data_IF_765028292064
#
_entry.id   IF_765028292064
#
_cell.length_a   1.000
_cell.length_b   1.000
_cell.length_c   1.000
_cell.angle_alpha   90.00
_cell.angle_beta   90.00
_cell.angle_gamma   90.00
#
_symmetry.space_group_name_H-M   'P 1'
#
loop_
_entity.id
_entity.type
_entity.pdbx_description
1 polymer ?
#
# COMPACT_ATOMS: atom_id res chain seq x y z
N UNK A 1 43.19 -8.93 -12.89
CA UNK A 1 44.55 -7.89 -13.09
C UNK A 1 46.00 -8.11 -13.74
N UNK A 2 46.42 -7.29 -14.31
CA UNK A 2 47.62 -8.22 -15.01
C UNK A 2 48.73 -7.39 -14.59
N UNK A 3 49.78 -7.32 -13.88
CA UNK A 3 50.74 -7.42 -13.27
C UNK A 3 52.21 -8.00 -13.53
N UNK A 4 53.40 -6.88 -14.12
CA UNK A 4 54.23 -7.47 -14.57
C UNK A 4 55.04 -8.22 -12.68
N UNK A 5 55.63 -9.13 -13.44
CA UNK A 5 56.90 -9.72 -12.15
C UNK A 5 58.24 -9.68 -12.79
N UNK A 6 59.07 -8.23 -12.07
CA UNK A 6 60.64 -7.63 -12.99
C UNK A 6 61.32 -8.24 -11.60
N UNK A 7 62.59 -8.04 -12.95
CA UNK A 7 63.92 -9.41 -11.84
C UNK A 7 64.39 -8.07 -10.82
N UNK A 8 64.55 -8.89 -9.78
CA UNK A 8 65.16 -8.18 -8.45
C UNK A 8 66.54 -7.41 -8.73
N UNK A 9 67.74 -7.77 -9.81
CA UNK A 9 68.55 -7.38 -10.22
C UNK A 9 68.91 -6.52 -11.26
N UNK A 10 67.72 -6.71 -12.50
CA UNK A 10 67.15 -5.86 -13.59
C UNK A 10 65.96 -5.38 -13.59
N UNK A 11 65.75 -4.54 -13.21
CA UNK A 11 64.48 -3.54 -13.76
C UNK A 11 63.68 -3.41 -15.11
N UNK A 12 64.75 -3.55 -15.99
CA UNK A 12 64.38 -3.83 -17.61
C UNK A 12 63.33 -4.92 -18.07
N UNK A 13 63.84 -6.08 -16.85
CA UNK A 13 64.06 -7.35 -17.26
C UNK A 13 62.80 -8.32 -17.05
N UNK A 14 61.71 -8.40 -17.14
CA UNK A 14 60.48 -8.65 -17.01
C UNK A 14 60.40 -10.61 -17.40
N UNK A 15 60.44 -10.73 -15.84
CA UNK A 15 60.37 -12.61 -15.57
C UNK A 15 59.41 -13.23 -16.08
N UNK A 16 57.88 -12.65 -15.98
CA UNK A 16 56.82 -13.40 -15.86
C UNK A 16 55.83 -12.45 -15.91
N UNK A 17 54.69 -12.92 -15.71
CA UNK A 17 53.34 -12.26 -15.84
C UNK A 17 52.09 -12.84 -14.77
N UNK A 18 52.02 -12.09 -13.51
CA UNK A 18 50.90 -12.65 -12.93
C UNK A 18 50.00 -11.91 -13.53
N UNK A 19 48.61 -12.94 -14.10
CA UNK A 19 47.16 -12.45 -14.71
C UNK A 19 46.41 -13.20 -13.52
N UNK A 20 45.37 -11.91 -12.65
CA UNK A 20 44.68 -12.36 -11.45
C UNK A 20 43.55 -12.58 -12.21
N UNK A 21 42.80 -13.74 -12.05
CA UNK A 21 41.44 -13.48 -12.66
C UNK A 21 40.38 -13.89 -11.38
N UNK A 22 39.56 -12.47 -11.47
CA UNK A 22 38.43 -12.50 -10.35
C UNK A 22 37.71 -13.64 -11.21
N UNK A 23 36.61 -14.24 -10.58
CA UNK A 23 35.51 -14.67 -10.93
C UNK A 23 34.40 -13.55 -10.63
N UNK A 24 34.49 -12.95 -11.36
CA UNK A 24 32.95 -11.95 -11.33
C UNK A 24 31.67 -12.17 -11.66
N UNK A 25 31.67 -13.76 -12.09
CA UNK A 25 30.32 -14.14 -12.89
C UNK A 25 29.19 -14.28 -11.64
N UNK A 26 29.38 -14.53 -10.56
CA UNK A 26 28.90 -15.26 -9.14
C UNK A 26 28.43 -13.17 -9.02
N UNK A 27 29.36 -12.63 -8.43
CA UNK A 27 28.74 -11.24 -8.02
C UNK A 27 27.83 -10.73 -8.92
N UNK A 28 28.09 -11.09 -10.27
CA UNK A 28 27.51 -10.26 -11.41
C UNK A 28 25.63 -11.24 -11.42
N UNK A 29 25.80 -12.55 -10.64
CA UNK A 29 24.43 -13.25 -10.96
C UNK A 29 23.78 -12.89 -9.99
N UNK A 30 24.23 -12.72 -8.72
CA UNK A 30 23.99 -12.15 -7.42
C UNK A 30 23.01 -10.87 -7.47
N UNK A 31 23.76 -10.25 -8.18
CA UNK A 31 23.32 -8.68 -8.60
C UNK A 31 21.93 -8.17 -9.75
N UNK A 32 22.07 -9.33 -9.90
CA UNK A 32 21.06 -9.68 -11.74
C UNK A 32 19.73 -9.94 -10.82
N UNK A 33 20.21 -10.76 -9.76
CA UNK A 33 18.81 -11.24 -8.77
C UNK A 33 18.20 -10.56 -8.16
N UNK A 34 19.35 -9.44 -7.38
CA UNK A 34 18.18 -8.65 -6.42
C UNK A 34 17.88 -7.32 -7.45
N UNK A 35 17.76 -6.65 -8.73
CA UNK A 35 17.31 -6.35 -9.69
C UNK A 35 16.29 -6.78 -9.45
N UNK A 36 15.80 -7.47 -9.78
CA UNK A 36 14.26 -8.39 -10.45
C UNK A 36 13.19 -8.15 -9.06
N UNK A 37 14.16 -7.32 -7.36
CA UNK A 37 12.96 -7.55 -6.30
C UNK A 37 13.49 -6.04 -5.98
N UNK A 38 14.33 -5.02 -6.81
CA UNK A 38 14.38 -3.88 -6.39
C UNK A 38 15.42 -3.13 -7.64
N UNK A 39 15.41 -1.50 -6.75
CA UNK A 39 16.08 -0.96 -7.48
C UNK A 39 17.67 -1.31 -7.80
N UNK A 40 18.48 -0.76 -8.52
CA UNK A 40 19.80 -0.60 -8.66
C UNK A 40 20.35 -0.09 -7.97
N UNK A 41 20.24 1.28 -7.16
CA UNK A 41 20.41 2.08 -6.19
C UNK A 41 20.00 1.19 -4.96
N UNK A 42 19.09 0.95 -4.48
CA UNK A 42 18.86 0.32 -3.52
C UNK A 42 19.80 -1.10 -3.54
N UNK A 43 20.01 -2.16 -4.23
CA UNK A 43 20.50 -3.15 -4.60
C UNK A 43 22.31 -3.43 -4.24
N UNK A 44 22.79 -1.56 -4.85
CA UNK A 44 23.85 -1.46 -4.43
C UNK A 44 24.10 -0.45 -3.11
N UNK A 45 23.38 -0.18 -2.06
CA UNK A 45 23.03 0.42 -1.19
C UNK A 45 23.25 -0.84 -0.10
N UNK A 46 22.92 -1.81 -0.38
CA UNK A 46 23.06 -3.19 0.38
C UNK A 46 24.03 -4.06 0.38
N UNK A 47 24.61 -4.02 -1.51
CA UNK A 47 26.24 -4.70 -1.72
C UNK A 47 27.05 -4.17 -0.63
N UNK A 48 26.70 -2.49 -0.31
CA UNK A 48 27.99 -1.58 -0.03
C UNK A 48 27.70 -2.01 1.58
N UNK A 49 26.69 -2.27 2.17
CA UNK A 49 26.70 -2.47 3.58
C UNK A 49 27.11 -3.83 4.21
N UNK A 50 27.13 -4.70 3.32
CA UNK A 50 28.15 -6.08 3.62
C UNK A 50 27.19 -6.55 4.57
N UNK A 51 25.88 -6.35 5.22
CA UNK A 51 24.90 -6.80 6.23
C UNK A 51 24.61 -8.35 5.64
N UNK A 52 25.27 -9.42 5.70
CA UNK A 52 24.79 -10.51 5.36
C UNK A 52 23.89 -11.25 6.86
N UNK A 53 23.88 -10.74 7.65
CA UNK A 53 23.49 -10.95 9.18
C UNK A 53 22.32 -12.23 9.40
N UNK A 54 22.27 -12.88 10.17
CA UNK A 54 20.59 -13.75 10.11
C UNK A 54 20.18 -12.80 11.70
N UNK A 55 18.67 -12.43 11.33
CA UNK A 55 18.22 -11.54 12.02
C UNK A 55 17.93 -9.64 11.49
N UNK A 56 16.65 -9.61 11.91
CA UNK A 56 16.34 -8.32 11.11
C UNK A 56 16.86 -7.22 11.97
N UNK A 57 17.24 -5.91 11.16
CA UNK A 57 16.77 -4.60 12.01
C UNK A 57 15.43 -3.59 11.90
N UNK A 58 15.66 -3.63 13.00
CA UNK A 58 14.53 -1.96 13.19
C UNK A 58 14.55 -1.44 12.13
N UNK A 59 13.01 -1.20 11.22
CA UNK A 59 13.29 -0.32 10.43
C UNK A 59 11.85 0.63 10.37
N UNK A 60 12.16 2.15 10.14
CA UNK A 60 10.51 2.60 9.95
C UNK A 60 10.69 2.52 8.29
N UNK A 61 9.12 1.82 8.09
CA UNK A 61 8.99 1.92 6.35
C UNK A 61 8.01 1.85 6.38
N UNK A 62 7.42 2.00 4.81
CA UNK A 62 5.77 2.10 4.33
C UNK A 62 5.60 0.55 3.91
N UNK A 63 4.59 -0.07 3.73
CA UNK A 63 4.16 -1.20 3.43
C UNK A 63 3.09 -1.28 2.48
N UNK A 64 3.11 -1.11 1.35
CA UNK A 64 1.92 -1.28 0.53
C UNK A 64 1.74 -2.58 -0.13
N UNK A 65 0.62 -3.15 0.14
CA UNK A 65 -0.76 -4.07 -0.35
C UNK A 65 -1.46 -3.80 -1.53
N UNK A 66 -1.37 -4.78 -2.58
CA UNK A 66 -2.58 -4.98 -3.57
C UNK A 66 -2.76 -5.94 -3.73
N UNK A 67 -4.13 -6.26 -4.46
CA UNK A 67 -4.84 -7.55 -4.79
C UNK A 67 -5.68 -6.51 -5.69
N UNK A 68 -6.04 -8.15 -6.63
CA UNK A 68 -6.93 -8.09 -8.04
C UNK A 68 -8.36 -8.77 -7.17
N UNK A 69 -9.24 -6.96 -7.44
CA UNK A 69 -11.11 -7.77 -6.74
C UNK A 69 -11.56 -8.49 -7.96
N UNK A 70 -12.32 -9.56 -6.81
CA UNK A 70 -12.82 -10.66 -8.00
C UNK A 70 -12.15 -11.45 -8.71
N UNK A 71 -10.94 -11.58 -8.37
CA UNK A 71 -9.92 -12.60 -9.14
C UNK A 71 -10.52 -13.67 -9.65
N UNK A 72 -11.00 -15.11 -8.49
CA UNK A 72 -11.44 -15.56 -9.42
C UNK A 72 -12.56 -15.45 -10.49
N UNK A 73 -13.53 -14.80 -10.30
CA UNK A 73 -14.55 -14.20 -11.25
C UNK A 73 -14.01 -13.65 -12.82
N UNK A 74 -12.89 -12.73 -12.18
CA UNK A 74 -12.07 -12.29 -13.75
C UNK A 74 -11.64 -13.47 -14.73
N UNK A 75 -11.14 -14.35 -13.91
CA UNK A 75 -9.98 -15.75 -14.86
C UNK A 75 -11.26 -16.86 -14.71
N UNK A 76 -12.62 -16.75 -14.61
CA UNK A 76 -13.66 -17.55 -14.81
C UNK A 76 -13.61 -17.42 -16.14
N UNK A 77 -13.61 -19.18 -16.38
CA UNK A 77 -13.45 -19.39 -17.93
C UNK A 77 -12.39 -19.29 -18.83
N UNK A 78 -10.50 -18.70 -17.93
CA UNK A 78 -9.65 -18.74 -18.99
C UNK A 78 -8.84 -19.62 -18.71
N UNK A 79 -8.22 -20.52 -19.92
CA UNK A 79 -7.31 -21.49 -19.48
C UNK A 79 -5.97 -20.76 -18.87
N UNK A 80 -5.26 -21.78 -18.29
CA UNK A 80 -4.40 -21.34 -17.09
C UNK A 80 -3.04 -20.37 -17.79
N UNK A 81 -2.47 -20.73 -18.74
CA UNK A 81 -1.76 -20.26 -20.08
C UNK A 81 -2.15 -18.87 -20.26
N UNK A 82 -3.26 -18.34 -20.48
CA UNK A 82 -3.77 -16.73 -20.50
C UNK A 82 -3.72 -16.38 -18.65
N UNK A 83 -4.45 -16.95 -17.96
CA UNK A 83 -4.07 -16.21 -16.39
C UNK A 83 -2.87 -15.76 -16.25
N UNK A 84 -1.53 -17.00 -16.19
CA UNK A 84 -0.32 -16.37 -16.18
C UNK A 84 0.40 -15.57 -17.16
N UNK A 85 -0.54 -15.33 -18.62
CA UNK A 85 0.04 -14.43 -19.29
C UNK A 85 -0.37 -12.87 -18.69
N UNK A 86 -1.63 -12.51 -18.37
CA UNK A 86 -2.54 -11.40 -18.07
C UNK A 86 -1.61 -11.18 -16.66
N UNK A 87 -1.84 -11.82 -15.51
CA UNK A 87 -0.94 -12.14 -14.14
C UNK A 87 0.63 -11.07 -14.51
N UNK A 88 1.68 -11.76 -15.46
CA UNK A 88 2.73 -11.24 -15.72
C UNK A 88 2.88 -10.06 -16.51
N UNK A 89 1.63 -9.44 -17.29
CA UNK A 89 1.48 -7.83 -18.13
C UNK A 89 0.84 -7.31 -17.38
N UNK A 90 -0.25 -7.76 -15.94
CA UNK A 90 -0.21 -6.79 -15.25
C UNK A 90 0.51 -6.42 -13.88
N UNK A 91 1.75 -7.26 -13.18
CA UNK A 91 2.51 -7.22 -12.50
C UNK A 91 3.88 -6.54 -13.12
N UNK A 92 4.30 -6.65 -14.13
CA UNK A 92 5.28 -5.65 -15.01
C UNK A 92 4.35 -4.13 -14.68
N UNK A 93 3.44 -3.77 -15.38
CA UNK A 93 3.29 -2.16 -15.00
C UNK A 93 3.12 -2.04 -13.05
N UNK A 94 2.45 -2.70 -12.32
CA UNK A 94 2.36 -2.40 -11.12
C UNK A 94 3.78 -2.37 -10.09
N UNK A 95 4.82 -3.34 -10.74
CA UNK A 95 5.98 -3.51 -10.47
C UNK A 95 6.90 -1.98 -10.76
N UNK A 96 7.28 -1.91 -12.20
CA UNK A 96 7.25 -0.60 -12.57
C UNK A 96 7.04 0.82 -11.67
N UNK A 97 5.74 0.77 -11.07
CA UNK A 97 4.79 2.05 -10.27
C UNK A 97 5.62 1.80 -8.66
N UNK A 98 6.14 0.22 -8.14
CA UNK A 98 6.72 0.27 -7.74
C UNK A 98 8.57 1.03 -7.07
N UNK A 99 9.19 0.62 -8.32
CA UNK A 99 10.38 0.89 -8.68
C UNK A 99 10.81 2.20 -8.77
N UNK A 100 9.50 2.93 -9.73
CA UNK A 100 9.81 3.98 -10.06
C UNK A 100 9.90 5.30 -8.39
N UNK A 101 9.57 4.83 -7.27
CA UNK A 101 9.20 5.39 -6.27
C UNK A 101 9.94 4.85 -5.53
N UNK A 102 11.08 3.98 -6.16
CA UNK A 102 12.22 3.19 -5.20
C UNK A 102 11.52 2.40 -3.71
N UNK A 103 10.44 1.77 -4.05
CA UNK A 103 10.00 0.67 -3.40
C UNK A 103 10.90 -0.51 -3.78
N UNK A 104 11.13 -1.49 -2.89
CA UNK A 104 10.87 -2.97 -2.80
C UNK A 104 9.97 -4.06 -3.13
N UNK A 105 9.91 -4.79 -4.29
CA UNK A 105 8.87 -5.77 -3.89
C UNK A 105 9.46 -6.97 -3.49
N UNK A 106 8.72 -7.01 -2.30
CA UNK A 106 8.92 -7.79 -1.23
C UNK A 106 8.56 -9.40 -1.81
N UNK A 107 6.94 -9.58 -2.28
CA UNK A 107 6.85 -10.97 -2.79
C UNK A 107 5.42 -11.00 -3.37
N UNK A 108 5.26 -11.75 -4.61
CA UNK A 108 4.18 -12.21 -4.85
C UNK A 108 3.11 -12.80 -3.79
N UNK A 109 1.98 -12.67 -3.41
CA UNK A 109 0.77 -13.88 -2.99
C UNK A 109 -0.21 -14.02 -3.81
N UNK A 110 -0.29 -15.18 -5.04
CA UNK A 110 -1.01 -15.31 -5.39
C UNK A 110 -1.27 -14.39 -6.74
N UNK A 111 -2.37 -13.50 -6.78
CA UNK A 111 -2.63 -11.96 -7.27
C UNK A 111 -2.53 -10.83 -6.95
N UNK A 112 -1.73 -11.15 -5.91
CA UNK A 112 -1.53 -10.06 -4.91
C UNK A 112 0.12 -9.28 -4.79
N UNK A 113 0.40 -8.13 -4.25
CA UNK A 113 1.65 -7.93 -4.41
C UNK A 113 1.87 -7.25 -2.97
N UNK A 114 2.75 -7.40 -2.15
CA UNK A 114 3.88 -7.24 -1.39
C UNK A 114 4.83 -5.88 -1.66
N UNK A 115 5.01 -5.29 -1.46
CA UNK A 115 5.77 -3.78 -1.71
C UNK A 115 6.30 -3.18 -0.47
N UNK A 116 7.62 -2.60 0.02
CA UNK A 116 8.48 -2.40 1.04
C UNK A 116 8.94 -1.20 0.59
N UNK A 117 8.30 0.01 1.42
CA UNK A 117 9.37 1.42 1.75
C UNK A 117 10.18 1.91 2.11
N UNK A 118 11.04 2.20 2.44
CA UNK A 118 12.30 2.25 3.38
C UNK A 118 13.30 0.65 3.88
N UNK A 119 13.02 -0.41 3.40
CA UNK A 119 13.81 -1.73 3.71
C UNK A 119 14.16 -2.09 2.02
N UNK A 120 14.99 -3.05 2.10
CA UNK A 120 15.72 -3.02 2.87
C UNK A 120 16.91 -2.14 3.09
N UNK A 121 16.84 -0.89 1.81
CA UNK A 121 18.10 0.24 2.77
C UNK A 121 16.75 0.91 3.10
N UNK A 122 17.30 2.16 3.97
CA UNK A 122 16.51 3.16 4.46
C UNK A 122 16.08 4.45 3.53
N UNK A 123 14.60 4.86 3.43
CA UNK A 123 14.29 5.44 2.46
C UNK A 123 13.68 6.85 2.98
N UNK A 124 13.69 7.92 3.10
CA UNK A 124 13.61 9.52 3.64
C UNK A 124 12.54 9.41 2.41
N UNK A 125 11.23 10.11 2.86
CA UNK A 125 9.72 10.14 2.59
C UNK A 125 9.14 8.69 2.78
N UNK A 126 9.91 7.64 2.82
CA UNK A 126 9.25 6.37 2.30
C UNK A 126 7.42 6.47 2.58
N UNK A 127 6.74 6.89 3.49
CA UNK A 127 5.34 7.11 3.14
C UNK A 127 4.71 8.23 1.91
N UNK A 128 5.66 8.77 1.61
CA UNK A 128 5.00 9.63 0.49
C UNK A 128 4.81 8.97 -0.71
N UNK A 129 6.37 8.23 -0.99
CA UNK A 129 6.86 7.58 -2.36
C UNK A 129 5.86 6.38 -2.57
N UNK A 130 5.40 5.49 -0.97
CA UNK A 130 4.53 4.68 -1.12
C UNK A 130 3.54 4.94 -1.86
N UNK A 131 2.68 6.51 -1.38
CA UNK A 131 1.41 6.83 -1.99
C UNK A 131 1.16 6.96 -3.13
N UNK A 132 2.63 7.57 -3.29
CA UNK A 132 3.13 8.02 -5.31
C UNK A 132 3.01 6.81 -6.31
N UNK A 133 3.31 5.68 -5.56
CA UNK A 133 3.17 4.40 -6.14
C UNK A 133 2.12 3.99 -6.62
N UNK A 134 1.29 3.87 -5.62
CA UNK A 134 -0.34 3.37 -5.45
C UNK A 134 -1.17 4.03 -6.30
N UNK A 135 -0.88 5.70 -6.36
CA UNK A 135 -2.00 6.63 -7.22
C UNK A 135 -0.97 6.21 -8.73
N UNK A 136 0.27 5.86 -9.27
CA UNK A 136 0.68 5.35 -9.95
C UNK A 136 0.36 4.28 -10.67
N UNK A 137 0.08 3.19 -9.91
CA UNK A 137 -0.07 2.25 -10.18
C UNK A 137 -1.94 2.25 -10.91
N UNK A 138 -2.78 3.05 -9.95
CA UNK A 138 -4.26 3.40 -10.23
C UNK A 138 -4.23 3.76 -11.87
N UNK A 139 -3.07 4.72 -12.11
CA UNK A 139 -3.06 5.60 -13.69
C UNK A 139 -2.80 4.17 -14.53
N UNK A 140 -2.01 3.99 -14.58
CA UNK A 140 -1.19 2.46 -15.17
C UNK A 140 -2.17 1.76 -15.25
N UNK A 141 -3.22 1.05 -14.33
CA UNK A 141 -3.89 0.29 -14.22
C UNK A 141 -5.24 0.56 -15.28
N UNK A 142 -5.38 1.99 -15.64
CA UNK A 142 -6.77 2.78 -16.46
C UNK A 142 -6.25 2.33 -17.74
N UNK A 143 -4.91 2.64 -17.74
CA UNK A 143 -4.18 2.71 -19.50
C UNK A 143 -3.92 1.31 -19.53
N UNK A 144 -3.93 0.09 -18.51
CA UNK A 144 -3.69 -1.23 -18.86
C UNK A 144 -5.58 -1.76 -19.24
N UNK A 145 -6.12 -1.60 -18.57
CA UNK A 145 -8.12 -1.86 -18.92
C UNK A 145 -8.19 -1.25 -20.06
N UNK A 146 -7.97 0.11 -20.65
CA UNK A 146 -8.26 0.16 -21.82
C UNK A 146 -8.41 -0.69 -23.06
N UNK A 147 -6.85 -1.25 -23.02
CA UNK A 147 -6.37 -2.17 -23.89
C UNK A 147 -6.94 -3.39 -23.66
N UNK A 148 -6.97 -3.74 -22.57
CA UNK A 148 -8.06 -5.17 -22.52
C UNK A 148 -9.27 -4.91 -22.49
N UNK A 149 -10.38 -3.96 -22.61
CA UNK A 149 -11.15 -3.34 -22.92
C UNK A 149 -11.79 -3.64 -24.42
N UNK A 150 -10.72 -3.09 -24.99
CA UNK A 150 -10.59 -2.66 -26.57
C UNK A 150 -10.56 -4.43 -27.01
N UNK A 151 -9.78 -5.32 -26.35
CA UNK A 151 -9.66 -6.38 -26.64
C UNK A 151 -10.47 -7.71 -26.28
N UNK A 152 -11.68 -7.00 -25.45
CA UNK A 152 -12.73 -7.30 -25.23
C UNK A 152 -12.42 -8.23 -24.03
N UNK A 153 -12.28 -8.44 -23.47
CA UNK A 153 -11.48 -8.60 -22.05
C UNK A 153 -12.17 -7.73 -20.85
N UNK A 154 -12.13 -8.44 -19.78
CA UNK A 154 -12.79 -7.84 -18.52
C UNK A 154 -11.99 -7.23 -18.09
N UNK A 155 -12.21 -5.44 -17.58
CA UNK A 155 -11.16 -4.55 -16.91
C UNK A 155 -10.57 -5.26 -15.11
N UNK A 156 -9.75 -5.16 -14.99
CA UNK A 156 -9.23 -5.72 -13.76
C UNK A 156 -9.21 -4.50 -12.85
N UNK A 157 -9.40 -4.55 -11.29
CA UNK A 157 -9.73 -3.69 -10.38
C UNK A 157 -8.89 -3.98 -9.76
N UNK A 158 -8.67 -3.18 -8.83
CA UNK A 158 -7.51 -3.00 -7.52
C UNK A 158 -7.76 -3.02 -6.57
N UNK A 159 -7.56 -3.37 -5.33
CA UNK A 159 -7.33 -2.87 -3.67
C UNK A 159 -6.14 -2.61 -3.07
N UNK A 160 -5.84 -1.54 -2.84
CA UNK A 160 -4.41 -1.07 -2.00
C UNK A 160 -4.95 -0.75 -0.25
N UNK A 161 -3.45 -0.86 0.03
CA UNK A 161 -3.60 -0.38 1.48
C UNK A 161 -2.26 -0.12 1.94
N UNK A 162 -2.23 0.62 2.34
CA UNK A 162 -0.61 1.52 2.61
C UNK A 162 -0.89 1.59 4.54
N UNK A 163 0.37 1.21 4.92
CA UNK A 163 0.61 1.08 6.38
C UNK A 163 1.97 2.28 6.71
N UNK A 164 2.17 2.69 7.18
CA UNK A 164 3.70 3.29 7.88
C UNK A 164 3.85 3.19 9.54
N UNK A 165 4.89 2.40 9.90
CA UNK A 165 4.91 1.73 11.59
C UNK A 165 6.82 1.18 11.33
N UNK A 166 7.00 1.02 12.58
CA UNK A 166 8.50 0.40 12.53
C UNK A 166 8.12 -1.39 12.42
N UNK A 167 9.09 -1.83 11.55
CA UNK A 167 9.03 -3.37 11.15
C UNK A 167 10.17 -3.78 11.84
N UNK A 168 10.64 -5.67 11.83
CA UNK A 168 11.68 -5.72 11.76
C UNK A 168 11.91 -6.11 9.95
N UNK A 169 12.79 -5.97 8.90
CA UNK A 169 13.30 -6.20 8.22
C UNK A 169 15.03 -6.72 7.99
N UNK A 170 14.87 -8.07 7.08
CA UNK A 170 16.08 -9.04 6.91
C UNK A 170 15.78 -10.41 6.17
N UNK A 171 16.98 -11.23 6.65
CA UNK A 171 17.03 -12.45 5.90
C UNK A 171 15.97 -13.20 7.15
N UNK A 172 15.10 -14.04 6.83
CA UNK A 172 14.26 -14.33 8.04
C UNK A 172 14.08 -15.52 7.20
N UNK A 173 13.79 -16.72 7.93
CA UNK A 173 13.84 -18.29 7.14
C UNK A 173 14.64 -19.32 8.15
N UNK A 174 14.73 -20.32 7.39
CA UNK A 174 15.60 -21.77 7.94
C UNK A 174 17.09 -21.58 7.27
N UNK A 175 17.67 -22.52 7.65
CA UNK A 175 18.88 -22.07 7.15
C UNK A 175 19.06 -22.89 5.29
N UNK A 176 17.77 -23.56 5.25
CA UNK A 176 17.38 -24.22 4.04
C UNK A 176 16.75 -23.32 2.78
N UNK A 177 16.10 -22.31 3.38
CA UNK A 177 15.20 -21.11 2.73
C UNK A 177 15.38 -19.76 4.01
N UNK A 178 16.20 -18.94 2.90
CA UNK A 178 16.01 -17.73 3.58
C UNK A 178 14.83 -16.72 2.39
N UNK A 179 14.32 -15.87 3.54
CA UNK A 179 13.96 -14.42 2.46
C UNK A 179 13.87 -13.30 2.95
N UNK A 180 14.62 -12.15 2.31
CA UNK A 180 14.53 -11.10 2.35
C UNK A 180 13.20 -10.59 2.72
N UNK A 181 12.62 -10.07 4.14
CA UNK A 181 11.43 -9.60 4.10
C UNK A 181 11.50 -9.01 5.30
N UNK A 182 9.93 -8.17 5.62
CA UNK A 182 9.75 -7.48 6.52
C UNK A 182 8.56 -8.24 7.30
N UNK A 183 9.17 -8.31 8.91
CA UNK A 183 7.72 -8.47 9.71
C UNK A 183 7.59 -7.68 10.54
N UNK A 184 6.06 -8.10 10.91
CA UNK A 184 5.62 -6.63 12.08
C UNK A 184 4.49 -6.88 11.96
N UNK A 185 3.58 -5.86 13.15
CA UNK A 185 1.96 -5.49 13.45
C UNK A 185 1.75 -4.60 12.35
N UNK A 186 2.80 -3.79 11.83
CA UNK A 186 2.46 -2.88 11.03
C UNK A 186 2.59 -3.34 9.30
N UNK A 187 3.14 -4.46 8.61
CA UNK A 187 2.76 -5.50 7.45
C UNK A 187 1.01 -5.80 8.36
N UNK A 188 0.99 -6.65 9.24
CA UNK A 188 -0.37 -7.17 8.85
C UNK A 188 -1.19 -5.84 9.13
N UNK A 189 -1.24 -4.96 9.74
CA UNK A 189 -2.03 -3.96 9.58
C UNK A 189 -2.17 -3.22 7.91
N UNK A 190 -0.88 -2.75 7.50
CA UNK A 190 -0.82 -2.90 5.83
C UNK A 190 -2.02 -3.63 5.02
N UNK A 191 -1.82 -4.97 5.24
CA UNK A 191 -2.24 -6.15 4.96
C UNK A 191 -4.28 -5.87 4.99
N UNK A 192 -4.74 -5.75 6.47
CA UNK A 192 -5.99 -5.51 6.86
C UNK A 192 -6.42 -4.21 5.80
N UNK A 193 -6.08 -3.32 6.12
CA UNK A 193 -6.13 -1.91 5.12
C UNK A 193 -6.29 -1.96 3.56
N UNK A 194 -5.65 -2.96 2.91
CA UNK A 194 -6.04 -3.22 1.82
C UNK A 194 -7.57 -3.91 1.68
N UNK A 195 -7.71 -5.13 2.35
CA UNK A 195 -9.12 -5.95 2.36
C UNK A 195 -9.97 -4.63 2.88
N UNK A 196 -9.82 -4.10 3.56
CA UNK A 196 -10.96 -3.08 4.18
C UNK A 196 -11.30 -1.86 2.84
N UNK A 197 -10.45 -1.74 2.11
CA UNK A 197 -10.53 -0.61 0.64
C UNK A 197 -12.22 -1.97 0.23
N UNK A 198 -12.21 -2.96 -0.14
CA UNK A 198 -13.40 -3.77 -0.22
C UNK A 198 -14.84 -3.60 0.44
N UNK A 199 -14.18 -3.48 1.84
CA UNK A 199 -15.80 -3.02 2.60
C UNK A 199 -16.18 -1.42 2.31
N UNK A 200 -15.33 -0.76 2.13
CA UNK A 200 -15.66 0.82 1.81
C UNK A 200 -15.85 1.08 0.26
N UNK A 201 -15.42 0.21 -0.09
CA UNK A 201 -15.76 0.22 -1.79
C UNK A 201 -14.81 1.25 -2.27
N UNK A 202 -13.57 1.39 -2.04
CA UNK A 202 -12.90 2.07 -2.44
C UNK A 202 -11.90 1.24 -2.84
N UNK A 203 -10.59 1.78 -3.90
CA UNK A 203 -9.29 1.29 -4.07
C UNK A 203 -7.84 1.44 -3.66
N UNK A 204 -7.75 2.93 -2.88
CA UNK A 204 -6.91 2.56 -2.02
C UNK A 204 -7.38 3.20 -0.79
N UNK A 205 -6.46 2.71 0.36
CA UNK A 205 -7.28 2.78 1.87
C UNK A 205 -5.59 3.19 2.79
N UNK A 206 -5.20 4.06 3.79
CA UNK A 206 -3.80 4.59 3.66
C UNK A 206 -4.29 4.86 5.48
N UNK A 207 -3.51 4.34 6.13
CA UNK A 207 -3.68 4.32 7.78
C UNK A 207 -3.10 6.06 7.78
N UNK A 208 -3.94 6.59 9.31
CA UNK A 208 -3.34 7.69 10.03
C UNK A 208 -1.73 7.86 10.21
N UNK A 209 -0.96 7.13 10.44
CA UNK A 209 0.52 7.45 10.27
C UNK A 209 0.72 7.60 8.61
N UNK A 210 0.53 7.04 7.78
CA UNK A 210 1.01 7.02 6.45
C UNK A 210 0.61 8.44 5.95
N UNK A 211 -0.91 9.27 6.55
CA UNK A 211 -1.26 9.97 6.17
C UNK A 211 -0.76 11.77 6.60
N UNK A 212 -1.08 11.81 8.07
CA UNK A 212 -0.38 12.84 8.85
C UNK A 212 0.44 13.73 8.08
N UNK A 213 2.18 13.01 8.07
CA UNK A 213 2.93 13.58 7.35
C UNK A 213 2.75 14.59 6.38
N UNK A 214 1.68 14.56 5.59
CA UNK A 214 1.29 14.63 3.79
C UNK A 214 0.65 14.95 4.09
N UNK A 215 -0.99 15.61 5.24
CA UNK A 215 -1.89 15.78 4.67
C UNK A 215 -2.22 16.92 4.10
N UNK A 216 -1.71 18.06 3.84
CA UNK A 216 -1.52 19.04 3.16
C UNK A 216 -1.34 19.09 1.75
N UNK A 217 -0.46 17.90 1.18
CA UNK A 217 -0.58 17.88 0.28
C UNK A 217 -1.68 16.44 -0.69
N UNK A 218 -2.46 16.60 -0.23
CA UNK A 218 -3.43 15.20 -0.25
C UNK A 218 -4.76 15.49 -0.43
N UNK A 219 -5.74 15.11 -1.36
CA UNK A 219 -7.07 15.24 -1.40
C UNK A 219 -7.62 13.33 -0.66
N UNK A 220 -8.19 13.93 0.37
CA UNK A 220 -8.60 11.97 1.14
C UNK A 220 -9.68 12.51 1.35
N UNK A 221 -10.68 11.18 1.43
CA UNK A 221 -11.74 11.27 2.36
C UNK A 221 -11.36 10.48 3.75
N UNK A 222 -11.44 10.93 4.44
CA UNK A 222 -11.46 9.95 6.02
C UNK A 222 -12.51 9.37 6.24
N UNK A 223 -12.23 8.13 5.98
CA UNK A 223 -13.44 6.71 5.83
C UNK A 223 -13.91 6.76 7.31
N UNK A 224 -13.39 6.26 8.62
CA UNK A 224 -13.49 5.57 9.78
C UNK A 224 -12.60 5.71 10.60
N UNK A 225 -12.84 6.06 11.48
CA UNK A 225 -11.78 5.22 13.30
C UNK A 225 -12.42 3.27 13.00
N UNK A 226 -11.07 2.56 13.10
CA UNK A 226 -11.48 1.35 12.64
C UNK A 226 -10.64 0.65 14.01
N UNK A 227 -10.99 -0.55 14.80
CA UNK A 227 -10.41 -1.37 15.49
C UNK A 227 -10.29 -2.64 14.45
N UNK A 228 -9.43 -2.96 13.99
CA UNK A 228 -8.30 -4.40 13.09
C UNK A 228 -8.87 -5.38 14.18
N UNK A 229 -9.06 -6.67 13.68
CA UNK A 229 -8.57 -8.05 14.64
C UNK A 229 -7.20 -7.88 14.90
N UNK A 230 -6.94 -8.18 16.57
CA UNK A 230 -5.53 -8.82 16.72
C UNK A 230 -5.23 -6.95 17.02
N UNK A 231 -5.41 -6.14 16.72
CA UNK A 231 -4.82 -4.86 17.50
C UNK A 231 -5.93 -4.05 18.89
N UNK A 232 -5.17 -3.51 19.98
CA UNK A 232 -6.46 -2.64 20.68
C UNK A 232 -6.66 -1.75 20.62
N UNK A 233 -5.24 -0.99 19.53
CA UNK A 233 -5.69 0.38 19.31
C UNK A 233 -6.92 0.96 18.02
N UNK A 234 -7.54 1.83 17.78
CA UNK A 234 -7.97 2.28 17.05
C UNK A 234 -7.39 2.66 15.92
N UNK A 235 -7.64 2.59 14.57
CA UNK A 235 -7.06 3.42 13.51
C UNK A 235 -8.12 4.04 12.70
N UNK A 236 -7.49 5.38 12.35
CA UNK A 236 -8.36 6.17 11.52
C UNK A 236 -7.63 5.72 9.86
N UNK A 237 -8.78 5.74 9.52
CA UNK A 237 -8.48 5.25 7.88
C UNK A 237 -9.12 6.67 6.89
N UNK A 238 -8.12 6.36 6.01
CA UNK A 238 -8.02 7.38 4.84
C UNK A 238 -8.67 7.02 3.87
N UNK A 239 -8.74 7.25 2.62
CA UNK A 239 -9.04 7.36 1.10
C UNK A 239 -8.34 8.28 0.41
N UNK A 240 -6.98 7.42 0.35
CA UNK A 240 -6.30 8.76 -0.94
C UNK A 240 -7.05 8.67 -2.93
N UNK A 241 -7.50 9.66 -2.57
CA UNK A 241 -8.25 10.74 -4.09
C UNK A 241 -7.26 10.99 -4.59
N UNK A 242 -6.19 11.52 -4.39
CA UNK A 242 -4.89 11.85 -5.06
C UNK A 242 -4.27 13.03 -4.58
N UNK A 243 -2.84 13.72 -5.44
CA UNK A 243 -2.34 14.86 -4.48
C UNK A 243 -2.88 16.26 -4.98
N UNK A 244 -2.80 17.15 -4.60
CA UNK A 244 -3.07 18.86 -4.96
C UNK A 244 -1.79 19.10 -5.45
N UNK A 245 -0.84 18.47 -4.86
CA UNK A 245 0.59 19.29 -5.38
C UNK A 245 2.11 18.52 -6.04
N UNK A 246 2.99 18.57 -6.74
CA UNK A 246 3.55 17.91 -7.23
C UNK A 246 3.54 17.30 -8.48
N UNK A 247 4.36 16.22 -9.19
CA UNK A 247 4.36 15.47 -10.15
C UNK A 247 3.56 14.96 -10.56
N UNK A 248 2.39 14.32 -9.92
CA UNK A 248 1.43 13.63 -9.72
C UNK A 248 -0.04 14.61 -9.45
N UNK A 249 -0.43 15.73 -9.64
CA UNK A 249 -0.99 16.26 -9.13
C UNK A 249 -2.72 15.92 -10.13
N UNK A 250 -3.66 15.96 -9.31
CA UNK A 250 -4.63 15.74 -9.41
C UNK A 250 -5.47 16.63 -9.13
N UNK A 251 -6.39 17.39 -9.98
CA UNK A 251 -7.91 17.93 -9.71
C UNK A 251 -8.97 16.77 -8.79
N UNK A 252 -9.69 17.04 -8.16
CA UNK A 252 -10.57 16.93 -8.00
C UNK A 252 -11.72 17.12 -9.46
N UNK A 253 -12.92 16.20 -9.17
CA UNK A 253 -13.70 16.63 -10.34
C UNK A 253 -15.30 17.30 -9.13
N UNK A 254 -15.82 18.12 -9.85
CA UNK A 254 -17.21 19.05 -8.84
C UNK A 254 -17.53 17.51 -8.05
N UNK A 255 -18.25 16.39 -8.89
CA UNK A 255 -18.67 15.28 -8.23
C UNK A 255 -18.26 15.03 -6.81
N UNK A 256 -16.75 14.60 -7.01
CA UNK A 256 -16.04 13.93 -5.88
C UNK A 256 -16.29 15.38 -4.95
N UNK A 257 -15.30 16.63 -5.09
CA UNK A 257 -15.50 17.52 -3.94
C UNK A 257 -17.00 17.45 -3.23
N UNK A 258 -18.18 17.48 -4.02
CA UNK A 258 -19.19 17.60 -3.34
C UNK A 258 -19.75 16.33 -2.22
N UNK A 259 -19.13 14.78 -2.95
CA UNK A 259 -18.91 13.38 -2.44
C UNK A 259 -18.26 13.39 -1.16
N UNK A 260 -16.94 14.34 -1.10
CA UNK A 260 -16.03 14.54 0.13
C UNK A 260 -16.45 15.17 1.12
N UNK A 261 -17.01 16.77 0.69
CA UNK A 261 -18.00 17.29 1.52
C UNK A 261 -19.19 16.68 2.19
N UNK A 262 -19.99 16.47 1.90
CA UNK A 262 -21.16 15.67 2.48
C UNK A 262 -20.84 14.46 3.23
N UNK A 263 -19.55 13.45 2.66
CA UNK A 263 -19.29 12.54 3.58
C UNK A 263 -18.29 13.03 4.87
N UNK A 264 -17.97 14.01 4.73
CA UNK A 264 -16.65 14.37 6.22
C UNK A 264 -18.18 15.40 7.12
N UNK A 265 -19.13 15.99 6.39
CA UNK A 265 -20.38 16.23 7.24
C UNK A 265 -20.64 15.47 7.87
N UNK A 266 -21.31 13.99 7.24
CA UNK A 266 -22.07 12.89 7.49
C UNK A 266 -21.33 12.45 8.43
N UNK A 267 -19.87 12.45 8.71
CA UNK A 267 -18.76 11.54 9.51
C UNK A 267 -18.53 12.38 10.73
N UNK A 268 -18.68 14.17 11.06
CA UNK A 268 -18.51 14.82 12.06
C UNK A 268 -19.81 14.63 12.63
N UNK A 269 -21.18 14.67 12.16
CA UNK A 269 -22.55 14.22 12.95
C UNK A 269 -22.71 13.00 13.25
N UNK A 270 -22.01 11.71 12.89
CA UNK A 270 -21.74 10.52 12.93
C UNK A 270 -21.01 10.12 14.42
N UNK A 271 -19.86 10.82 14.70
CA UNK A 271 -19.11 10.97 15.71
C UNK A 271 -19.86 12.12 16.47
N UNK A 272 -20.83 12.55 16.23
CA UNK A 272 -20.86 13.53 17.59
C UNK A 272 -21.19 12.99 19.37
N UNK A 273 -21.82 12.24 19.23
CA UNK A 273 -21.94 11.24 20.47
C UNK A 273 -20.61 11.08 20.97
N UNK A 274 -19.69 10.28 20.48
CA UNK A 274 -18.43 10.30 21.01
C UNK A 274 -17.37 11.31 21.26
N UNK A 275 -18.35 12.63 20.92
CA UNK A 275 -16.80 13.64 21.63
C UNK A 275 -17.53 13.72 22.47
N UNK A 276 -19.08 14.10 22.33
CA UNK A 276 -20.00 15.39 23.41
C UNK A 276 -20.31 14.45 24.30
N UNK A 277 -19.46 14.27 25.64
CA UNK A 277 -20.45 13.53 26.54
C UNK A 277 -21.81 13.43 27.54
N UNK A 278 -22.41 14.56 27.11
CA UNK A 278 -23.73 15.18 28.34
C UNK A 278 -24.90 15.71 26.68
N UNK A 279 -24.93 14.33 25.88
CA UNK A 279 -25.97 14.79 25.20
C UNK A 279 -27.10 13.61 25.82
N UNK A 280 -28.45 14.50 25.44
CA UNK A 280 -29.76 13.92 25.59
C UNK A 280 -29.79 12.67 24.72
N UNK A 281 -29.98 11.66 24.84
CA UNK A 281 -31.01 10.59 23.73
C UNK A 281 -31.87 11.29 22.22
N UNK A 282 -32.73 12.65 23.00
CA UNK A 282 -32.48 12.79 21.80
C UNK A 282 -31.86 13.78 20.69
N UNK A 283 -30.69 13.94 21.30
CA UNK A 283 -29.88 14.38 20.73
C UNK A 283 -28.62 14.10 20.43
N UNK A 284 -28.58 12.74 20.11
CA UNK A 284 -27.92 11.76 19.63
C UNK A 284 -28.45 11.25 18.98
N UNK A 285 -30.33 10.85 18.26
CA UNK A 285 -30.84 10.24 18.00
C UNK A 285 -31.01 11.58 16.53
N UNK A 286 -31.09 12.56 17.18
CA UNK A 286 -30.61 13.98 15.75
C UNK A 286 -29.02 14.04 15.47
N UNK A 287 -28.18 13.27 15.90
CA UNK A 287 -26.87 13.75 15.44
C UNK A 287 -26.80 12.66 14.32
N UNK A 288 -27.76 11.43 14.78
CA UNK A 288 -27.35 10.69 13.50
C UNK A 288 -28.32 10.72 12.18
N UNK A 289 -29.61 11.26 12.67
CA UNK A 289 -30.87 11.88 11.61
C UNK A 289 -29.86 12.97 10.87
N UNK A 290 -28.99 13.75 11.40
CA UNK A 290 -28.50 14.75 10.53
C UNK A 290 -27.39 13.97 9.52
N UNK A 291 -26.37 13.11 10.39
CA UNK A 291 -25.25 12.27 9.48
C UNK A 291 -26.26 11.41 8.34
N UNK A 292 -27.31 10.67 8.38
CA UNK A 292 -28.26 10.15 7.40
C UNK A 292 -28.44 10.82 6.34
N UNK A 293 -28.69 12.06 6.66
CA UNK A 293 -29.36 13.54 5.87
C UNK A 293 -27.31 13.42 4.48
N UNK A 294 -26.90 13.97 5.48
CA UNK A 294 -25.99 14.23 4.70
C UNK A 294 -25.19 12.53 3.65
N UNK A 295 -24.81 11.54 4.31
CA UNK A 295 -24.93 10.36 3.18
C UNK A 295 -25.58 10.08 2.47
N UNK A 296 -26.81 10.44 2.50
CA UNK A 296 -28.00 10.41 1.50
C UNK A 296 -27.63 11.15 0.20
N UNK A 297 -26.78 12.68 0.50
CA UNK A 297 -26.36 13.37 -0.82
C UNK A 297 -25.52 12.83 -0.97
N UNK A 298 -24.66 12.14 -0.84
CA UNK A 298 -23.18 11.24 -0.99
C UNK A 298 -23.93 10.43 -2.14
N UNK A 299 -25.01 9.50 -1.83
CA UNK A 299 -25.93 8.33 -2.29
C UNK A 299 -26.81 9.36 -3.81
N UNK A 300 -27.10 10.27 -3.70
CA UNK A 300 -27.56 10.96 -4.85
C UNK A 300 -26.67 11.18 -6.06
N UNK A 301 -25.38 11.36 -5.80
CA UNK A 301 -24.25 11.48 -6.32
C UNK A 301 -23.64 10.23 -7.14
N UNK A 302 -23.57 9.36 -5.89
CA UNK A 302 -22.95 8.03 -5.95
C UNK A 302 -23.65 7.41 -5.91
N UNK A 303 -24.72 6.58 -6.08
CA UNK A 303 -25.85 5.68 -5.68
C UNK A 303 -25.23 4.11 -5.71
N UNK A 304 -24.17 4.21 -5.76
CA UNK A 304 -23.14 2.59 -5.27
C UNK A 304 -22.37 2.92 -4.22
N UNK A 305 -21.51 4.12 -3.78
CA UNK A 305 -21.28 4.23 -3.10
C UNK A 305 -21.23 3.86 -1.55
N UNK A 306 -19.97 2.75 -1.23
CA UNK A 306 -20.29 1.63 -0.28
C UNK A 306 -20.08 2.68 0.97
N UNK A 307 -19.17 3.21 1.09
CA UNK A 307 -19.03 3.68 2.22
C UNK A 307 -19.89 4.69 2.83
N UNK A 308 -20.35 5.57 2.06
CA UNK A 308 -22.17 6.09 2.23
C UNK A 308 -23.34 5.23 2.63
N UNK A 309 -23.30 4.27 2.21
CA UNK A 309 -24.42 3.28 2.43
C UNK A 309 -24.10 1.85 3.56
N UNK A 310 -22.43 2.04 3.65
CA UNK A 310 -22.25 1.62 5.66
C UNK A 310 -22.73 2.52 6.54
N UNK A 311 -22.31 3.79 6.39
CA UNK A 311 -22.85 4.79 7.46
C UNK A 311 -24.42 5.09 7.53
N UNK A 312 -24.63 4.72 6.42
CA UNK A 312 -26.13 4.98 6.34
C UNK A 312 -26.85 4.08 7.19
N UNK A 313 -26.51 2.43 7.09
CA UNK A 313 -26.74 1.43 7.77
C UNK A 313 -26.95 1.78 9.33
N UNK A 314 -25.62 2.27 9.60
CA UNK A 314 -25.33 2.61 10.97
C UNK A 314 -25.71 3.65 11.41
N UNK A 315 -26.20 4.62 11.01
CA UNK A 315 -26.96 5.87 11.36
C UNK A 315 -28.46 5.44 11.67
N UNK A 316 -29.03 4.86 11.23
CA UNK A 316 -30.16 4.03 10.94
C UNK A 316 -30.52 2.87 12.36
N UNK A 317 -29.34 2.41 12.57
CA UNK A 317 -29.16 1.16 13.84
C UNK A 317 -29.21 1.96 14.85
N UNK A 318 -28.25 3.35 15.07
CA UNK A 318 -28.07 4.18 16.18
C UNK A 318 -29.38 4.63 16.54
N UNK A 319 -30.11 5.05 15.56
CA UNK A 319 -31.18 6.02 15.73
C UNK A 319 -32.36 4.72 16.49
N UNK A 320 -32.46 3.73 16.22
CA UNK A 320 -33.26 2.35 16.86
C UNK A 320 -32.60 1.94 18.23
N UNK A 321 -31.19 1.83 18.35
CA UNK A 321 -30.63 1.45 18.89
C UNK A 321 -29.14 2.38 20.02
N UNK A 322 -29.55 3.24 20.85
CA UNK A 322 -28.70 4.00 20.85
C UNK A 322 -27.69 3.11 20.80
N UNK A 323 -26.11 4.20 21.16
CA UNK A 323 -24.79 3.67 21.13
C UNK A 323 -24.64 3.26 22.83
N UNK A 324 -23.56 2.54 23.18
CA UNK A 324 -23.40 2.38 24.29
C UNK A 324 -22.44 4.27 24.82
N UNK A 325 -22.73 4.17 26.55
CA UNK A 325 -22.34 5.54 26.71
C UNK A 325 -21.57 5.27 26.89
N UNK A 326 -20.42 4.64 26.18
CA UNK A 326 -18.76 5.02 26.44
C UNK A 326 -18.19 4.84 25.00
N UNK A 327 -19.05 4.82 24.03
CA UNK A 327 -19.07 4.66 23.01
C UNK A 327 -17.86 5.46 22.61
N UNK A 328 -16.75 5.04 21.95
CA UNK A 328 -15.56 6.16 21.36
C UNK A 328 -15.43 6.66 19.78
N UNK A 329 -16.42 6.11 19.40
CA UNK A 329 -16.64 6.23 17.43
C UNK A 329 -16.11 5.26 16.72
N UNK A 330 -15.33 4.75 17.79
CA UNK A 330 -15.01 3.08 16.92
C UNK A 330 -15.58 2.24 16.25
N UNK A 331 -15.77 1.62 15.25
CA UNK A 331 -16.48 0.46 14.94
C UNK A 331 -15.40 -0.78 14.53
N UNK A 332 -15.73 -2.03 15.18
CA UNK A 332 -15.02 -3.27 14.81
C UNK A 332 -15.13 -3.50 13.81
N UNK A 333 -14.26 -4.38 13.37
CA UNK A 333 -14.30 -5.13 11.77
C UNK A 333 -14.34 -6.41 12.52
N UNK A 334 -15.71 -7.05 12.27
CA UNK A 334 -16.13 -8.30 12.42
C UNK A 334 -15.81 -9.28 11.93
N UNK A 335 -15.56 -8.81 10.58
CA UNK A 335 -16.01 -9.84 9.24
C UNK A 335 -14.34 -9.74 8.47
N UNK A 336 -13.82 -10.91 8.28
CA UNK A 336 -13.00 -11.03 7.13
C UNK A 336 -12.38 -10.33 5.81
#
# INVERSE_FOLDING_TARGET
SINSMIDVCDPQKVNGVLVVMEDITGEKQVKNLMYRYMTPEVAEQLLASGDTNLGGKRQQVSVLFSDIRSYTTLTEGMEAEEVVTMLNEYFEEMVDAVFKYKGTLDKYIGDALMAVFGSPAPLEHHPLCAMQSAVEMRDRLKIFNKERVEQKKMAIKIGMGIHSDEVVSGNIGSSKRMELTSIGDGVNLASRLEGTSKQYGTDLVISDNTYQPYKDMLWVRELDLITVKGKNKPVRIYELLGFKEGDLKQELTEEQHHIVEHYHQGREYYLRPSKEKNLTDLSIIEAFAMAEAEFKEVLKIDPNNKAAKLHLGRCQLFQTELPPKDWDGVWNLTEK
#
